data_IF_155376001253
#
_entry.id   IF_155376001253
#
_cell.length_a   1.000
_cell.length_b   1.000
_cell.length_c   1.000
_cell.angle_alpha   90.00
_cell.angle_beta   90.00
_cell.angle_gamma   90.00
#
_symmetry.space_group_name_H-M   'P 1'
#
loop_
_entity.id
_entity.type
_entity.pdbx_description
1 polymer ?
#
# COMPACT_ATOMS: atom_id res chain seq x y z
N UNK A 1 -9.55 4.41 -13.79
CA UNK A 1 -8.18 5.56 -13.02
C UNK A 1 -8.29 7.02 -13.54
N UNK A 2 -8.47 8.08 -12.86
CA UNK A 2 -8.58 9.43 -13.39
C UNK A 2 -6.93 9.89 -13.05
N UNK A 3 -6.33 10.52 -13.71
CA UNK A 3 -4.90 11.01 -14.25
C UNK A 3 -4.65 11.76 -12.43
N UNK A 4 -5.29 12.30 -11.68
CA UNK A 4 -5.13 13.25 -10.54
C UNK A 4 -5.10 11.81 -9.16
N UNK A 5 -5.75 10.62 -9.64
CA UNK A 5 -5.90 9.60 -8.62
C UNK A 5 -4.66 8.65 -9.04
N UNK A 6 -4.17 8.77 -10.18
CA UNK A 6 -3.19 7.86 -10.45
C UNK A 6 -1.91 8.68 -10.02
N UNK A 7 -1.36 10.21 -10.21
CA UNK A 7 -0.97 10.82 -9.50
C UNK A 7 -0.28 10.78 -8.29
N UNK A 8 -1.52 10.77 -6.81
CA UNK A 8 -1.75 10.90 -6.03
C UNK A 8 -1.37 9.76 -5.24
N UNK A 9 -1.21 8.51 -6.30
CA UNK A 9 -1.01 7.21 -5.67
C UNK A 9 1.16 6.54 -6.25
N UNK A 10 1.09 7.54 -7.12
CA UNK A 10 2.26 7.16 -7.81
C UNK A 10 3.04 7.89 -7.13
N UNK A 11 2.76 9.43 -6.75
CA UNK A 11 3.61 10.42 -5.76
C UNK A 11 4.02 9.12 -4.22
N UNK A 12 2.54 8.70 -3.66
CA UNK A 12 2.92 7.71 -2.49
C UNK A 12 3.89 6.64 -2.60
N UNK A 13 3.86 6.15 -3.44
CA UNK A 13 4.95 4.86 -4.14
C UNK A 13 6.43 5.55 -4.53
N UNK A 14 6.65 6.71 -4.84
CA UNK A 14 8.30 7.76 -4.66
C UNK A 14 8.82 8.17 -3.88
N UNK A 15 8.53 6.89 -3.13
CA UNK A 15 9.39 7.24 -1.47
C UNK A 15 10.13 5.80 -1.17
N UNK A 16 11.00 5.48 -0.90
CA UNK A 16 12.01 4.29 -0.46
C UNK A 16 10.74 3.51 0.48
N UNK A 17 10.40 4.11 1.36
CA UNK A 17 9.69 2.85 2.61
C UNK A 17 8.73 2.66 2.11
N UNK A 18 8.03 3.75 1.42
CA UNK A 18 6.36 3.44 1.24
C UNK A 18 6.36 2.65 -0.20
N UNK A 19 6.78 2.48 -0.89
CA UNK A 19 7.35 1.22 -1.47
C UNK A 19 7.83 0.03 -1.19
N UNK A 20 9.04 0.02 -0.07
CA UNK A 20 8.75 -1.37 0.38
C UNK A 20 7.94 -1.94 1.08
N UNK A 21 7.03 -0.95 1.93
CA UNK A 21 5.68 -1.41 2.32
C UNK A 21 5.18 -1.95 1.53
N UNK A 22 5.05 -1.45 0.44
CA UNK A 22 3.50 -1.66 -0.27
C UNK A 22 4.15 -2.77 -1.07
N UNK A 23 5.12 -3.05 -1.32
CA UNK A 23 5.71 -4.37 -2.25
C UNK A 23 5.53 -5.57 -1.14
N UNK A 24 5.53 -5.24 -0.02
CA UNK A 24 5.65 -6.43 1.09
C UNK A 24 4.50 -6.69 1.14
N UNK A 25 3.42 -5.85 0.86
CA UNK A 25 2.20 -6.10 1.00
C UNK A 25 1.36 -6.64 -0.06
N UNK A 26 2.20 -6.18 -1.09
CA UNK A 26 1.21 -7.25 -2.61
C UNK A 26 1.83 -8.75 -2.33
N UNK A 27 3.17 -9.09 -1.86
CA UNK A 27 3.62 -9.98 -1.83
C UNK A 27 2.77 -11.19 -0.73
N UNK A 28 2.63 -10.20 0.13
CA UNK A 28 1.21 -11.21 1.37
C UNK A 28 0.30 -11.62 1.04
N UNK A 29 -0.58 -10.91 -0.48
CA UNK A 29 -1.36 -10.98 -0.83
C UNK A 29 -2.78 -10.57 0.08
N UNK A 30 -4.13 -10.83 -0.57
CA UNK A 30 -5.47 -10.53 0.14
C UNK A 30 -5.47 -10.56 1.48
N UNK A 31 -4.86 -11.61 1.78
CA UNK A 31 -4.98 -11.99 3.41
C UNK A 31 -4.15 -10.63 4.37
N UNK A 32 -3.08 -10.00 3.77
CA UNK A 32 -2.56 -9.20 4.57
C UNK A 32 -1.79 -9.20 5.34
N UNK A 33 -0.94 -8.11 6.28
CA UNK A 33 0.00 -8.50 7.78
C UNK A 33 -0.50 -7.56 8.43
N UNK A 34 -0.83 -7.77 10.11
CA UNK A 34 -0.59 -6.87 11.22
C UNK A 34 0.52 -6.02 10.53
N UNK A 35 0.30 -4.67 11.76
CA UNK A 35 1.15 -3.44 11.29
C UNK A 35 2.66 -4.12 11.96
N UNK A 36 2.12 -4.54 13.28
CA UNK A 36 3.49 -5.08 13.92
C UNK A 36 4.39 -6.16 12.99
N UNK A 37 3.87 -6.99 12.49
CA UNK A 37 4.72 -7.79 11.43
C UNK A 37 5.32 -6.67 10.28
N UNK A 38 4.90 -5.99 10.02
CA UNK A 38 5.09 -5.31 8.55
C UNK A 38 6.13 -4.26 9.42
N UNK A 39 6.08 -4.11 10.75
CA UNK A 39 7.50 -3.34 11.17
C UNK A 39 8.22 -3.60 11.32
N UNK A 40 8.21 -5.43 11.81
CA UNK A 40 9.20 -5.73 12.02
C UNK A 40 10.04 -6.93 11.13
N UNK A 41 9.05 -6.99 10.15
CA UNK A 41 9.85 -7.41 8.59
C UNK A 41 10.73 -6.52 7.79
N UNK A 42 10.53 -5.08 7.90
CA UNK A 42 11.41 -3.90 7.36
C UNK A 42 11.99 -3.10 8.19
N UNK A 43 11.97 -3.83 9.56
CA UNK A 43 13.28 -3.23 10.10
C UNK A 43 13.00 -1.28 10.55
N UNK A 44 11.35 -0.82 10.56
CA UNK A 44 11.17 -0.27 10.85
C UNK A 44 10.25 0.71 12.11
N UNK A 45 10.72 1.64 12.48
CA UNK A 45 10.08 2.25 13.81
C UNK A 45 8.26 1.96 13.29
N UNK A 46 7.92 1.89 14.43
CA UNK A 46 6.10 1.64 14.67
C UNK A 46 5.16 3.02 14.03
N UNK A 47 6.16 3.91 14.41
CA UNK A 47 5.87 4.90 14.19
C UNK A 47 5.86 5.77 13.13
N UNK A 48 7.19 5.38 12.28
CA UNK A 48 7.26 5.67 11.15
C UNK A 48 6.27 5.26 10.24
N UNK A 49 6.18 3.89 10.59
CA UNK A 49 5.32 2.83 9.88
C UNK A 49 3.91 2.90 9.88
N UNK A 50 3.38 3.83 10.69
CA UNK A 50 1.81 4.37 11.16
C UNK A 50 1.69 5.26 10.14
N UNK A 51 2.71 6.33 9.69
CA UNK A 51 2.99 7.54 8.51
C UNK A 51 2.87 7.36 7.56
N UNK A 52 3.82 6.03 7.04
CA UNK A 52 3.69 5.53 5.68
C UNK A 52 2.43 4.88 5.34
N UNK A 53 1.78 4.36 6.25
CA UNK A 53 0.63 3.62 5.99
C UNK A 53 -0.65 4.37 5.99
N UNK A 54 -0.78 5.50 6.51
CA UNK A 54 -1.31 6.28 6.35
C UNK A 54 -1.50 6.98 5.10
N UNK A 55 -0.33 7.51 4.56
CA UNK A 55 0.33 8.24 3.36
C UNK A 55 -0.43 7.01 2.10
N UNK A 56 -0.31 5.91 2.35
CA UNK A 56 -0.66 4.87 1.24
C UNK A 56 -2.40 4.92 1.26
N UNK A 57 -2.89 4.66 2.51
CA UNK A 57 -4.04 4.60 2.60
C UNK A 57 -4.62 5.83 1.99
N UNK A 58 -3.95 6.77 2.61
CA UNK A 58 -4.76 8.30 1.65
C UNK A 58 -4.72 8.08 0.11
N UNK A 59 -3.63 7.23 -0.50
CA UNK A 59 -3.74 7.11 -1.79
C UNK A 59 -4.45 5.85 -2.09
N UNK A 60 -5.37 5.54 -1.82
CA UNK A 60 -6.01 4.51 -1.99
C UNK A 60 -5.40 3.26 -2.62
N UNK A 61 -3.91 3.04 -2.01
CA UNK A 61 -2.75 1.43 -2.18
C UNK A 61 -3.71 0.74 -1.34
N UNK A 62 -3.71 0.70 0.17
CA UNK A 62 -3.64 0.16 0.66
C UNK A 62 -5.04 0.13 1.52
N UNK A 63 -5.79 -1.58 2.13
CA UNK A 63 -6.87 -0.75 3.29
C UNK A 63 -6.66 -1.68 4.24
N UNK A 64 -7.31 -1.09 5.55
CA UNK A 64 -7.26 -1.97 6.67
C UNK A 64 -8.36 -2.64 7.47
N UNK A 65 -8.11 -3.53 7.94
CA UNK A 65 -9.52 -4.11 8.97
C UNK A 65 -9.13 -4.46 10.16
N UNK A 66 -10.27 -4.52 10.99
CA UNK A 66 -9.80 -5.13 12.46
C UNK A 66 -10.00 -6.89 12.66
N UNK A 67 -9.02 -6.71 13.26
CA UNK A 67 -9.21 -8.50 13.65
C UNK A 67 -8.66 -9.22 14.42
N UNK A 68 -9.67 -8.73 15.33
CA UNK A 68 -9.66 -9.03 16.76
C UNK A 68 -8.55 -7.77 17.95
N UNK A 69 -7.81 -7.83 17.96
CA UNK A 69 -6.53 -7.02 18.65
C UNK A 69 -5.78 -6.53 18.08
N UNK A 70 -6.07 -7.10 16.65
CA UNK A 70 -4.61 -6.43 15.51
C UNK A 70 -5.83 -5.82 14.10
N UNK A 71 -4.90 -4.82 13.73
CA UNK A 71 -5.04 -4.17 12.56
C UNK A 71 -4.22 -4.31 11.33
N UNK A 72 -4.89 -5.66 10.55
CA UNK A 72 -4.32 -6.04 9.26
C UNK A 72 -4.82 -5.09 8.25
N UNK A 73 -3.09 -4.73 7.35
CA UNK A 73 -3.48 -4.10 6.25
C UNK A 73 -3.10 -4.95 5.16
N UNK A 74 -3.35 -4.44 3.80
CA UNK A 74 -4.18 -5.52 2.37
C UNK A 74 -3.17 -4.61 1.21
N UNK A 75 -2.51 -5.08 0.53
CA UNK A 75 -2.65 -4.02 -1.02
C UNK A 75 -4.06 -4.18 -1.58
N UNK A 76 -4.52 -3.05 -1.96
CA UNK A 76 -5.28 -2.87 -3.15
C UNK A 76 -5.64 -3.30 -3.96
N UNK A 77 -5.47 -4.41 -4.90
CA UNK A 77 -5.13 -4.74 -6.23
C UNK A 77 -6.03 -4.76 -7.13
N UNK A 78 -7.17 -3.98 -6.85
CA UNK A 78 -7.92 -3.11 -7.87
C UNK A 78 -7.20 -1.75 -8.32
N UNK A 79 -6.61 -1.07 -7.44
CA UNK A 79 -5.67 -0.25 -7.18
C UNK A 79 -4.69 -0.17 -8.25
N UNK A 80 -3.74 -1.67 -8.18
CA UNK A 80 -3.03 -1.95 -8.65
C UNK A 80 -2.85 -1.72 -10.04
N UNK A 81 -4.06 -2.38 -10.37
CA UNK A 81 -4.44 -2.75 -12.08
C UNK A 81 -4.71 -1.77 -12.60
N UNK A 82 -5.46 -1.05 -11.88
CA UNK A 82 -5.20 0.34 -12.48
C UNK A 82 -4.42 1.22 -12.82
N UNK A 83 -3.26 1.03 -12.24
CA UNK A 83 -2.35 1.79 -11.93
C UNK A 83 -1.12 0.88 -13.79
N UNK A 84 -1.53 -0.16 -13.50
CA UNK A 84 -0.62 -1.22 -14.55
C UNK A 84 -1.39 -0.85 -16.19
N UNK A 85 -2.68 -0.54 -16.06
CA UNK A 85 -3.62 0.16 -17.52
C UNK A 85 -3.47 1.15 -17.47
N UNK A 86 -2.51 2.11 -17.04
CA UNK A 86 -2.32 3.35 -17.43
C UNK A 86 -1.88 3.65 -18.53
N UNK A 87 -0.96 3.29 -18.79
CA UNK A 87 0.04 3.67 -20.20
C UNK A 87 -0.26 2.48 -21.09
N UNK A 88 -1.28 1.63 -20.96
CA UNK A 88 -1.50 0.61 -22.25
C UNK A 88 -2.41 1.70 -23.30
N UNK A 89 -2.04 1.05 -24.28
CA UNK A 89 -2.54 1.11 -25.89
C UNK A 89 -3.46 0.47 -26.04
N UNK A 90 -4.46 1.26 -26.51
CA UNK A 90 -5.87 0.37 -27.12
C UNK A 90 -5.71 0.67 -28.41
N UNK A 91 -5.57 -0.70 -29.21
CA UNK A 91 -5.24 -0.75 -30.41
C UNK A 91 -6.67 -1.51 -30.97
#
# INVERSE_FOLDING_TARGET
MENKDAVLALAALAQESRLATYRLLVEAGPGGLAASRIAEALGMPPSSLSFHLKELSNANLVLSRQQGRFVIYAARFDTMNALLEIGRAHV
#
